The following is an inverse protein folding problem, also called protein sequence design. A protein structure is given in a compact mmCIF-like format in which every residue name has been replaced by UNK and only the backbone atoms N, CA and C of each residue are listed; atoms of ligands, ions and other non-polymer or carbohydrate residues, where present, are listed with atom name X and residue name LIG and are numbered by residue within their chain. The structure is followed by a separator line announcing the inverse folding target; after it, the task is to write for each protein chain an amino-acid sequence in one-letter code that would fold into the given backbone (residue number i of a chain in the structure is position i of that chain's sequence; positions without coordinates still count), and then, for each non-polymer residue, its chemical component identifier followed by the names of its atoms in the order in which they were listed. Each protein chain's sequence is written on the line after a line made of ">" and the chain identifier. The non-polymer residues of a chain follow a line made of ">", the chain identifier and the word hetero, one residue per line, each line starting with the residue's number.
data_IF_412610771566
#
_entry.id   IF_412610771566
#
_cell.length_a   1.000
_cell.length_b   1.000
_cell.length_c   1.000
_cell.angle_alpha   90.00
_cell.angle_beta   90.00
_cell.angle_gamma   90.00
#
_symmetry.space_group_name_H-M   'P 1'
#
loop_
_entity.id
_entity.type
_entity.pdbx_description
1 polymer ?
#
# COMPACT_ATOMS: atom_id res chain seq x y z
N UNK A 1 -17.07 0.62 5.49
CA UNK A 1 -18.08 -0.21 4.93
C UNK A 1 -17.01 -0.82 3.69
N UNK A 2 -17.74 -2.09 3.51
CA UNK A 2 -16.93 -3.11 2.30
C UNK A 2 -17.75 -2.42 1.38
N UNK A 3 -16.98 -2.84 0.04
CA UNK A 3 -17.13 -2.67 -1.28
C UNK A 3 -16.91 -3.91 -2.09
N UNK A 4 -17.50 -4.11 -3.11
CA UNK A 4 -16.78 -5.42 -3.85
C UNK A 4 -16.23 -5.32 -4.36
N UNK A 5 -14.87 -5.51 -4.96
CA UNK A 5 -13.67 -6.47 -6.19
C UNK A 5 -14.09 -6.38 -7.30
N UNK A 6 -13.37 -5.54 -8.28
CA UNK A 6 -12.97 -6.53 -9.53
C UNK A 6 -13.00 -7.93 -9.54
N UNK A 7 -13.80 -9.05 -10.46
CA UNK A 7 -13.66 -10.36 -9.95
C UNK A 7 -12.38 -10.75 -11.22
N UNK A 8 -11.43 -9.81 -11.64
CA UNK A 8 -10.23 -10.42 -12.48
C UNK A 8 -9.05 -9.74 -11.67
N UNK A 9 -8.91 -8.43 -11.29
CA UNK A 9 -8.09 -8.02 -10.04
C UNK A 9 -8.06 -8.58 -9.10
N UNK A 10 -9.01 -8.22 -8.27
CA UNK A 10 -9.48 -8.71 -7.20
C UNK A 10 -8.89 -7.08 -5.99
N UNK A 11 -9.36 -6.03 -6.90
CA UNK A 11 -8.75 -4.94 -6.50
C UNK A 11 -10.25 -4.52 -6.30
N UNK A 12 -10.19 -3.41 -5.21
CA UNK A 12 -11.41 -2.12 -5.00
C UNK A 12 -12.16 -1.96 -6.60
N UNK A 13 -13.52 -2.62 -6.79
CA UNK A 13 -14.24 -1.61 -7.64
C UNK A 13 -14.87 -0.83 -7.80
N UNK A 14 -13.77 0.55 -8.84
CA UNK A 14 -14.71 1.82 -8.47
C UNK A 14 -15.83 2.26 -8.90
N UNK A 15 -16.29 1.64 -9.47
CA UNK A 15 -18.53 1.75 -9.45
C UNK A 15 -19.06 1.73 -7.93
N UNK A 16 -18.64 0.05 -7.71
CA UNK A 16 -18.68 -0.31 -5.99
C UNK A 16 -18.72 0.91 -5.02
N UNK A 17 -17.41 1.52 -5.20
CA UNK A 17 -17.05 2.24 -3.79
C UNK A 17 -17.71 3.47 -4.42
N UNK A 18 -17.89 4.14 -5.43
CA UNK A 18 -18.66 5.30 -5.56
C UNK A 18 -20.42 4.97 -5.45
N UNK A 19 -20.69 4.34 -5.36
CA UNK A 19 -21.87 3.79 -4.68
C UNK A 19 -22.05 3.44 -3.22
N UNK A 20 -21.21 3.11 -2.75
CA UNK A 20 -20.81 3.26 -1.56
C UNK A 20 -20.76 4.53 -0.51
N UNK A 21 -20.30 5.87 -1.37
CA UNK A 21 -19.53 7.24 -0.39
C UNK A 21 -21.59 7.26 -0.16
N UNK A 22 -21.17 7.82 1.04
CA UNK A 22 -22.14 8.76 2.03
C UNK A 22 -21.37 9.90 2.13
N UNK A 23 -22.27 10.87 3.12
CA UNK A 23 -21.75 11.94 4.19
C UNK A 23 -21.36 11.71 4.95
N UNK A 24 -20.87 10.57 5.35
CA UNK A 24 -20.36 10.24 6.60
C UNK A 24 -18.56 9.37 5.99
N UNK A 25 -18.85 9.11 5.04
CA UNK A 25 -17.22 8.55 3.97
C UNK A 25 -16.29 9.70 4.52
N UNK A 26 -15.48 8.93 5.08
CA UNK A 26 -13.93 10.10 5.43
C UNK A 26 -12.77 9.94 4.89
N UNK A 27 -12.60 8.49 4.44
CA UNK A 27 -11.53 7.88 3.87
C UNK A 27 -12.62 6.39 2.66
N UNK A 28 -11.60 6.60 1.37
CA UNK A 28 -11.72 5.31 0.94
C UNK A 28 -9.95 4.38 0.35
N UNK A 29 -10.42 3.29 0.76
CA UNK A 29 -8.87 2.58 1.31
C UNK A 29 -8.72 1.17 0.30
N UNK A 30 -7.95 1.59 -0.74
CA UNK A 30 -7.91 0.75 -1.90
C UNK A 30 -6.65 -0.55 -1.26
N UNK A 31 -6.92 -1.55 -1.20
CA UNK A 31 -5.77 -2.52 -1.27
C UNK A 31 -5.23 -3.15 -2.73
N UNK A 32 -3.74 -2.92 -2.62
CA UNK A 32 -3.34 -3.57 -4.10
C UNK A 32 -2.81 -4.91 -3.56
N UNK A 33 -4.12 -5.58 -4.80
CA UNK A 33 -3.77 -7.11 -4.13
C UNK A 33 -3.10 -7.64 -4.71
N UNK A 34 -2.42 -8.78 -4.25
CA UNK A 34 -1.18 -9.18 -4.55
C UNK A 34 -0.27 -8.43 -5.01
N UNK A 35 -0.21 -7.42 -4.67
CA UNK A 35 1.07 -6.44 -5.96
C UNK A 35 1.10 -5.98 -6.42
N UNK A 36 -0.60 -6.48 -7.39
CA UNK A 36 -0.95 -5.49 -8.88
C UNK A 36 -1.43 -4.23 -7.89
N UNK A 37 -1.75 -3.32 -8.45
CA UNK A 37 -1.65 -1.70 -7.83
C UNK A 37 -4.02 -1.86 -8.39
N UNK A 38 -4.37 -1.13 -7.42
CA UNK A 38 -6.00 -1.43 -7.83
C UNK A 38 -5.62 0.35 -9.13
N UNK A 39 -7.16 0.41 -9.35
CA UNK A 39 -7.54 1.40 -10.16
C UNK A 39 -7.33 3.31 -9.92
N UNK A 40 -5.71 3.24 -9.92
CA UNK A 40 -5.60 4.68 -9.13
C UNK A 40 -6.06 5.92 -9.90
N UNK A 41 -6.00 6.05 -11.28
CA UNK A 41 -6.84 6.74 -11.88
C UNK A 41 -8.34 7.17 -11.32
N UNK A 42 -9.03 5.81 -11.50
CA UNK A 42 -10.76 6.10 -11.15
C UNK A 42 -10.87 6.57 -9.52
N UNK A 43 -9.78 5.92 -9.08
CA UNK A 43 -9.80 6.15 -7.20
C UNK A 43 -10.15 7.67 -6.91
N UNK A 44 -8.59 8.27 -7.22
CA UNK A 44 -8.10 9.41 -7.77
C UNK A 44 -9.04 10.40 -7.94
N UNK A 45 -10.03 10.16 -9.13
CA UNK A 45 -10.77 10.88 -9.25
C UNK A 45 -12.43 10.93 -8.47
N UNK A 46 -12.21 9.64 -8.19
CA UNK A 46 -13.47 9.67 -7.13
C UNK A 46 -13.64 10.40 -6.08
N UNK A 47 -12.23 10.20 -5.12
CA UNK A 47 -11.78 10.54 -4.53
C UNK A 47 -11.83 12.70 -4.27
N UNK A 48 -11.12 12.86 -5.12
CA UNK A 48 -11.70 14.55 -5.68
C UNK A 48 -12.99 14.93 -5.63
N UNK A 49 -13.61 14.01 -6.21
CA UNK A 49 -14.57 14.54 -6.89
C UNK A 49 -15.88 14.57 -5.44
N UNK A 50 -15.60 13.05 -4.75
CA UNK A 50 -16.66 13.50 -3.15
C UNK A 50 -15.86 14.07 -2.59
N UNK A 51 -14.89 14.76 -3.20
CA UNK A 51 -13.98 15.80 -1.40
C UNK A 51 -14.09 14.52 0.09
N UNK A 52 -13.25 13.46 -0.57
CA UNK A 52 -12.55 11.91 0.63
C UNK A 52 -11.10 11.78 0.53
N UNK A 53 -10.54 11.47 1.49
CA UNK A 53 -9.11 10.94 1.61
C UNK A 53 -9.20 9.58 0.85
N UNK A 54 -7.48 9.57 0.62
CA UNK A 54 -7.39 8.56 -0.04
C UNK A 54 -6.47 7.75 0.73
N UNK A 55 -6.26 6.58 1.40
CA UNK A 55 -5.38 5.99 2.11
C UNK A 55 -4.87 4.35 1.47
N UNK A 56 -4.16 4.36 0.65
CA UNK A 56 -3.36 2.85 -0.28
C UNK A 56 -2.71 1.84 0.95
N UNK A 57 -3.95 0.80 1.15
CA UNK A 57 -3.08 -0.52 1.77
C UNK A 57 -1.96 -0.87 0.81
N UNK A 58 -0.75 -0.63 0.91
CA UNK A 58 0.57 -1.16 0.19
C UNK A 58 0.89 -2.16 0.85
N UNK A 59 0.49 -2.86 1.78
CA UNK A 59 1.06 -4.32 1.87
C UNK A 59 1.68 -4.98 1.57
N UNK A 60 0.82 -5.30 0.35
CA UNK A 60 1.34 -6.18 -1.27
C UNK A 60 2.32 -5.75 -1.83
N UNK A 61 2.48 -4.32 -1.99
CA UNK A 61 2.50 -3.57 -3.26
C UNK A 61 4.04 -2.71 -3.29
N UNK A 62 5.21 -3.78 -2.25
CA UNK A 62 6.64 -2.74 -2.23
C UNK A 62 7.03 -3.16 -3.47
N UNK A 63 7.85 -1.84 -3.91
CA UNK A 63 8.26 -1.56 -5.03
C UNK A 63 7.25 -1.50 -6.61
N UNK A 64 6.12 -1.75 -6.21
CA UNK A 64 4.98 -1.42 -7.04
C UNK A 64 4.82 -0.16 -8.04
N UNK A 65 4.03 0.00 -9.19
CA UNK A 65 4.43 1.14 -9.66
C UNK A 65 2.76 1.16 -10.70
N UNK A 66 1.88 2.80 -10.73
CA UNK A 66 1.60 2.95 -11.25
C UNK A 66 2.11 3.74 -12.49
N UNK A 67 1.58 3.97 -13.55
CA UNK A 67 1.96 4.55 -14.59
C UNK A 67 3.25 5.06 -14.41
N UNK A 68 4.12 4.75 -14.05
CA UNK A 68 5.61 5.13 -14.20
C UNK A 68 5.85 5.65 -12.28
N UNK A 69 4.60 6.07 -11.72
CA UNK A 69 4.74 6.27 -10.31
C UNK A 69 4.80 5.40 -9.17
N UNK A 70 5.66 4.81 -8.44
CA UNK A 70 6.16 4.67 -7.04
C UNK A 70 4.37 4.71 -6.55
N UNK A 71 4.15 3.87 -5.55
CA UNK A 71 2.99 4.34 -4.75
C UNK A 71 3.03 5.79 -3.27
N UNK A 72 4.09 5.31 -3.03
CA UNK A 72 4.39 6.84 -2.58
C UNK A 72 4.71 8.26 -3.03
N UNK A 73 4.54 8.22 -5.01
CA UNK A 73 4.58 8.81 -5.44
C UNK A 73 3.68 9.51 -5.74
N UNK A 74 2.30 8.88 -5.49
CA UNK A 74 0.81 9.18 -5.49
C UNK A 74 0.30 10.46 -4.87
N UNK A 75 -0.37 10.86 -5.14
CA UNK A 75 -1.33 12.31 -3.57
C UNK A 75 -1.87 11.63 -2.41
N UNK A 76 -1.48 10.06 -2.36
CA UNK A 76 -2.02 9.66 -0.94
C UNK A 76 -1.12 9.03 0.10
N UNK A 77 -1.58 9.29 0.99
CA UNK A 77 -1.10 7.92 2.09
C UNK A 77 -1.43 7.12 1.62
N UNK A 78 0.16 6.32 2.00
CA UNK A 78 0.03 4.28 1.76
C UNK A 78 0.80 3.95 2.95
N UNK A 79 0.35 2.84 3.15
CA UNK A 79 1.14 1.95 4.34
C UNK A 79 1.31 0.40 3.72
N UNK A 80 2.37 0.16 4.68
CA UNK A 80 3.24 -1.11 4.16
C UNK A 80 3.30 -2.08 5.56
N UNK A 81 3.59 -3.36 5.29
CA UNK A 81 3.73 -3.90 6.27
C UNK A 81 5.09 -5.40 5.58
N UNK A 82 5.92 -5.03 7.34
CA UNK A 82 7.10 -5.81 7.06
C UNK A 82 6.98 -7.22 7.86
N UNK A 83 5.56 -7.56 7.92
CA UNK A 83 5.80 -9.13 8.47
C UNK A 83 6.42 -10.09 8.14
N UNK A 84 6.87 -10.98 8.83
CA UNK A 84 7.76 -11.97 8.06
C UNK A 84 7.25 -12.74 6.44
N UNK A 85 5.97 -12.15 6.08
CA UNK A 85 5.62 -13.37 4.74
C UNK A 85 5.37 -11.85 4.05
N UNK A 86 6.20 -10.89 3.60
CA UNK A 86 5.99 -9.64 3.11
C UNK A 86 7.29 -9.35 2.03
N UNK A 87 7.45 -8.92 1.18
CA UNK A 87 8.21 -8.75 0.28
C UNK A 87 9.21 -8.28 0.39
N UNK A 88 9.48 -7.90 1.35
CA UNK A 88 10.54 -7.59 2.44
C UNK A 88 10.11 -7.89 3.98
N UNK A 89 11.31 -8.41 5.06
CA UNK A 89 10.56 -8.05 6.27
C UNK A 89 11.75 -7.65 7.35
N UNK A 90 11.47 -7.85 8.51
CA UNK A 90 12.22 -7.52 9.71
C UNK A 90 11.32 -8.85 10.90
N UNK A 91 10.43 -9.94 10.35
CA UNK A 91 9.82 -10.41 11.20
C UNK A 91 8.59 -9.48 11.50
N UNK A 92 8.53 -8.68 11.84
CA UNK A 92 7.49 -7.56 12.30
C UNK A 92 8.11 -6.07 11.82
N UNK A 93 6.72 -5.10 11.15
CA UNK A 93 7.18 -3.88 11.06
C UNK A 93 5.99 -3.61 9.83
N UNK A 94 6.27 -1.87 9.99
CA UNK A 94 5.10 -1.32 8.91
C UNK A 94 5.92 0.13 8.94
N UNK A 95 5.66 0.91 7.79
CA UNK A 95 5.93 2.26 7.56
C UNK A 95 4.55 3.07 6.95
N UNK A 96 4.37 4.55 6.76
CA UNK A 96 3.44 5.27 6.36
C UNK A 96 4.62 5.98 5.36
N UNK A 97 4.13 5.98 4.59
CA UNK A 97 4.62 6.96 3.57
C UNK A 97 3.40 8.49 3.18
N UNK A 98 3.85 9.55 3.23
CA UNK A 98 3.06 10.40 2.87
C UNK A 98 3.48 11.49 1.94
N UNK A 99 2.47 12.44 1.39
CA UNK A 99 2.21 12.89 -0.19
C UNK A 99 3.10 14.75 0.17
N UNK A 100 3.04 14.54 2.05
CA UNK A 100 3.27 16.07 2.07
C UNK A 100 3.79 15.86 3.84
N UNK A 101 4.56 17.25 4.11
CA UNK A 101 5.39 17.00 4.95
C UNK A 101 4.19 17.23 6.68
N UNK A 102 3.11 17.98 6.89
CA UNK A 102 2.35 18.40 8.21
C UNK A 102 1.55 17.08 8.24
N UNK A 103 0.82 16.22 7.28
CA UNK A 103 0.09 15.05 7.59
C UNK A 103 1.80 14.15 8.12
N UNK A 104 2.46 13.92 7.50
CA UNK A 104 3.73 13.07 8.28
C UNK A 104 4.43 14.11 9.50
N UNK A 105 4.23 15.05 10.22
CA UNK A 105 4.34 15.11 11.49
C UNK A 105 3.38 15.12 12.39
N UNK A 106 1.96 15.47 12.11
CA UNK A 106 0.83 14.82 12.71
C UNK A 106 1.32 13.32 13.07
N UNK A 107 1.36 12.33 11.72
CA UNK A 107 1.58 11.00 12.50
C UNK A 107 2.49 10.98 13.10
N UNK A 108 3.77 11.76 13.22
CA UNK A 108 4.91 11.28 13.90
C UNK A 108 4.53 11.67 15.20
N UNK A 109 3.80 12.75 15.60
CA UNK A 109 3.43 13.40 17.73
C UNK A 109 2.41 11.74 17.62
N UNK A 110 1.70 11.28 16.74
CA UNK A 110 0.86 10.51 17.75
C UNK A 110 1.49 9.31 17.54
N UNK A 111 2.37 8.42 16.62
CA UNK A 111 3.19 6.84 16.46
C UNK A 111 3.94 7.25 17.65
N UNK A 112 4.10 8.47 18.34
CA UNK A 112 5.05 8.59 19.66
C UNK A 112 5.10 9.56 21.30
N UNK A 113 3.94 8.49 21.44
CA UNK A 113 2.89 9.13 22.32
C UNK A 113 2.96 10.73 22.32
N UNK A 114 2.59 10.93 21.70
CA UNK A 114 2.07 12.90 21.68
C UNK A 114 3.14 13.72 21.69
N UNK A 115 4.66 13.01 21.56
CA UNK A 115 5.89 14.11 22.26
C UNK A 115 6.50 14.35 21.07
N UNK A 116 6.72 15.93 21.17
CA UNK A 116 7.64 16.20 20.20
C UNK A 116 9.14 15.58 19.97
N UNK A 117 9.83 15.35 18.99
CA UNK A 117 10.93 14.99 19.17
C UNK A 117 12.45 16.10 20.15
N UNK A 118 12.03 17.13 20.11
CA UNK A 118 12.93 17.67 21.06
C UNK A 118 12.86 18.03 22.33
N UNK A 119 11.55 17.77 22.39
CA UNK A 119 10.67 17.77 24.18
C UNK A 119 11.64 17.20 25.14
N UNK A 120 11.77 18.08 26.16
CA UNK A 120 13.04 17.38 27.23
C UNK A 120 11.94 17.47 28.67
N UNK A 121 10.63 17.99 28.27
CA UNK A 121 9.96 18.34 29.82
C UNK A 121 8.71 17.28 29.81
N UNK A 122 8.40 16.35 29.31
CA UNK A 122 7.37 15.43 29.18
C UNK A 122 5.89 16.08 28.48
N UNK A 123 6.37 17.09 27.68
CA UNK A 123 5.03 17.81 26.68
C UNK A 123 4.45 17.14 26.15
N UNK A 124 3.06 16.29 26.70
CA UNK A 124 2.24 15.34 25.54
C UNK A 124 1.78 16.53 24.80
N UNK A 125 1.50 17.13 23.81
CA UNK A 125 0.92 17.63 23.22
C UNK A 125 -0.61 17.05 22.54
N UNK A 126 -0.78 16.06 22.00
CA UNK A 126 -1.89 15.08 21.53
C UNK A 126 -1.90 13.87 21.94
N UNK A 127 -3.38 13.27 21.75
CA UNK A 127 -3.46 11.89 22.37
C UNK A 127 -2.57 10.82 21.23
N UNK A 128 -1.83 9.96 21.13
CA UNK A 128 -1.18 8.58 20.35
C UNK A 128 -1.13 7.40 21.28
N UNK A 129 -0.13 6.65 20.36
CA UNK A 129 0.36 5.34 21.35
C UNK A 129 2.05 5.29 20.88
N UNK A 130 2.40 4.09 21.58
CA UNK A 130 3.79 3.99 21.01
C UNK A 130 3.84 2.78 19.75
N UNK A 131 4.24 3.48 18.86
CA UNK A 131 4.26 2.75 16.77
C UNK A 131 6.09 2.34 16.63
N UNK A 132 6.35 3.50 17.14
CA UNK A 132 8.37 3.04 17.37
C UNK A 132 8.68 1.98 16.92
N UNK A 133 9.29 1.98 15.59
CA UNK A 133 10.21 0.79 14.76
C UNK A 133 11.92 0.88 15.86
N UNK A 134 12.14 -0.14 16.12
CA UNK A 134 13.27 0.04 16.91
C UNK A 134 14.55 -0.29 15.76
N UNK A 135 15.76 -0.02 16.02
CA UNK A 135 16.97 -0.12 15.44
C UNK A 135 17.51 -0.92 14.66
N UNK A 136 17.36 -2.34 15.35
CA UNK A 136 17.51 -3.36 15.03
C UNK A 136 16.96 -4.08 13.70
N UNK A 137 15.12 -3.74 13.74
CA UNK A 137 14.62 -4.15 12.64
C UNK A 137 14.66 -3.18 11.05
N UNK A 138 14.54 -1.84 11.98
CA UNK A 138 15.25 -1.24 10.97
C UNK A 138 16.59 -1.49 10.44
N UNK A 139 17.56 -1.83 10.77
CA UNK A 139 18.68 -2.23 9.70
C UNK A 139 18.74 -3.69 9.40
N UNK A 140 17.33 -4.43 9.82
CA UNK A 140 17.33 -5.82 8.59
C UNK A 140 16.63 -5.18 7.17
N UNK A 141 15.60 -4.09 7.41
CA UNK A 141 15.10 -3.96 6.26
C UNK A 141 15.98 -3.33 5.78
N UNK A 142 16.44 -1.91 5.77
CA UNK A 142 17.47 -1.85 5.28
C UNK A 142 18.25 -2.85 4.30
N UNK A 143 18.58 -3.68 4.60
CA UNK A 143 19.34 -4.69 4.09
C UNK A 143 18.36 -5.70 2.86
N UNK A 144 17.49 -5.58 3.17
CA UNK A 144 16.14 -6.36 2.77
C UNK A 144 15.71 -5.64 1.05
N UNK A 145 15.55 -3.95 1.58
CA UNK A 145 15.42 -3.00 0.48
C UNK A 145 16.36 -3.03 -0.65
N UNK A 146 17.61 -3.57 -0.25
CA UNK A 146 18.67 -3.33 -1.45
C UNK A 146 18.53 -4.56 -2.47
N UNK A 147 17.94 -5.93 -1.51
CA UNK A 147 17.63 -6.93 -2.68
C UNK A 147 16.13 -6.81 -3.69
N UNK A 148 14.79 -6.24 -2.73
CA UNK A 148 13.45 -5.89 -3.73
C UNK A 148 13.67 -5.85 -4.85
N UNK A 149 14.35 -4.75 -5.58
CA UNK A 149 13.96 -5.24 -6.70
C UNK A 149 14.98 -6.05 -7.85
N UNK A 150 15.97 -6.26 -7.56
CA UNK A 150 15.94 -7.53 -7.62
C UNK A 150 15.07 -9.05 -7.87
N UNK A 151 14.70 -9.19 -6.41
CA UNK A 151 13.80 -10.07 -6.37
C UNK A 151 12.22 -10.14 -7.10
N UNK A 152 11.57 -8.57 -7.15
CA UNK A 152 10.54 -8.32 -7.88
C UNK A 152 11.25 -8.49 -9.17
N UNK A 153 11.85 -8.27 -9.94
CA UNK A 153 12.75 -8.67 -11.43
C UNK A 153 11.98 -10.01 -11.70
N UNK A 154 12.73 -10.99 -10.71
CA UNK A 154 12.88 -12.52 -11.04
C UNK A 154 11.09 -12.93 -10.82
N UNK A 155 10.07 -12.08 -10.19
CA UNK A 155 9.12 -12.22 -9.87
C UNK A 155 8.39 -12.02 -11.25
N UNK A 156 8.90 -10.68 -11.73
CA UNK A 156 8.31 -9.98 -12.96
C UNK A 156 8.54 -11.39 -14.09
N UNK A 157 9.13 -11.68 -14.26
CA UNK A 157 10.23 -13.24 -15.34
C UNK A 157 9.04 -14.19 -14.98
N UNK A 158 8.87 -14.68 -13.89
CA UNK A 158 8.39 -15.46 -13.55
C UNK A 158 6.74 -16.37 -13.60
N UNK A 159 5.88 -14.72 -13.45
CA UNK A 159 4.58 -14.86 -13.42
C UNK A 159 3.69 -15.38 -14.22
N UNK A 160 4.52 -14.59 -16.23
CA UNK A 160 3.69 -14.61 -17.12
C UNK A 160 4.07 -16.05 -17.78
N UNK A 161 5.11 -17.09 -16.77
CA UNK A 161 5.30 -18.39 -17.48
C UNK A 161 4.01 -19.07 -16.28
N UNK A 162 4.02 -18.68 -15.17
CA UNK A 162 3.21 -19.79 -14.59
C UNK A 162 1.92 -19.11 -14.70
N UNK A 163 1.16 -18.05 -14.97
CA UNK A 163 -0.09 -17.70 -15.50
C UNK A 163 -0.70 -18.28 -16.78
N UNK A 164 0.44 -18.14 -17.49
CA UNK A 164 -0.24 -19.40 -19.21
C UNK A 164 -0.66 -20.47 -18.43
N UNK A 165 0.30 -21.21 -17.97
CA UNK A 165 0.35 -22.44 -17.34
C UNK A 165 -0.77 -22.75 -16.51
N UNK A 166 -1.58 -21.68 -15.55
CA UNK A 166 -2.53 -22.05 -14.75
C UNK A 166 -3.86 -21.72 -15.84
N UNK A 167 -3.94 -20.78 -17.16
CA UNK A 167 -4.75 -20.97 -17.82
C UNK A 167 -4.96 -21.85 -18.45
N UNK A 168 -3.98 -22.44 -18.90
CA UNK A 168 -4.17 -23.90 -19.35
C UNK A 168 -5.58 -24.84 -18.77
N UNK A 169 -5.29 -24.48 -17.38
CA UNK A 169 -5.97 -26.09 -16.83
C UNK A 169 -7.31 -25.55 -16.86
N UNK A 170 -8.43 -26.49 -16.85
CA UNK A 170 -9.99 -26.30 -17.66
C UNK A 170 -10.36 -25.47 -16.04
N UNK A 171 -11.08 -24.56 -15.98
CA UNK A 171 -11.63 -24.34 -14.64
C UNK A 171 -10.49 -23.13 -14.03
N UNK A 172 -9.33 -22.95 -13.82
CA UNK A 172 -8.48 -22.40 -13.38
C UNK A 172 -8.56 -21.03 -14.15
N UNK A 173 -8.01 -20.31 -13.03
CA UNK A 173 -7.84 -18.84 -13.59
C UNK A 173 -7.11 -17.78 -12.88
N UNK A 174 -6.49 -17.64 -13.67
CA UNK A 174 -4.88 -16.32 -12.58
C UNK A 174 -5.51 -15.38 -12.53
N UNK A 175 -4.87 -14.26 -11.86
CA UNK A 175 -5.93 -13.07 -11.38
C UNK A 175 -5.30 -12.35 -13.24
N UNK A 176 -6.14 -11.10 -13.13
CA UNK A 176 -5.94 -10.54 -14.32
C UNK A 176 -4.94 -9.15 -13.86
N UNK A 177 -4.17 -8.27 -15.37
CA UNK A 177 -3.46 -7.65 -15.17
C UNK A 177 -3.80 -6.70 -15.46
N UNK A 178 -3.20 -5.33 -15.41
CA UNK A 178 -3.75 -4.06 -15.80
C UNK A 178 -2.34 -3.46 -16.41
N UNK A 179 -2.30 -3.35 -17.18
CA UNK A 179 -1.12 -2.07 -18.22
C UNK A 179 -0.73 -1.15 -17.88
N UNK A 180 -1.84 0.00 -16.80
CA UNK A 180 -1.38 0.82 -15.59
C UNK A 180 -0.45 0.44 -14.59
N UNK A 181 -1.01 -0.56 -14.34
CA UNK A 181 0.41 -1.20 -13.07
C UNK A 181 1.43 -1.50 -13.51
N UNK A 182 2.28 -0.72 -14.23
CA UNK A 182 3.55 -1.20 -14.88
C UNK A 182 4.86 -1.69 -14.36
N UNK A 183 4.66 -2.26 -12.86
CA UNK A 183 5.88 -2.97 -12.39
C UNK A 183 4.67 -3.65 -10.91
N UNK A 184 4.41 -4.73 -11.00
CA UNK A 184 4.15 -5.30 -10.27
C UNK A 184 4.73 -6.67 -9.69
N UNK A 185 5.25 -6.52 -8.46
CA UNK A 185 5.85 -7.55 -7.57
C UNK A 185 5.48 -8.77 -7.59
N UNK A 186 3.77 -9.32 -7.36
CA UNK A 186 3.78 -10.51 -7.64
C UNK A 186 4.11 -10.93 -6.22
N UNK A 187 2.91 -10.51 -4.76
CA UNK A 187 2.92 -11.07 -4.02
C UNK A 187 2.58 -12.28 -3.60
N UNK A 188 1.86 -13.17 -4.59
CA UNK A 188 1.39 -14.47 -4.28
C UNK A 188 2.09 -15.32 -5.50
#
# INVERSE_FOLDING_TARGET
>A
VPVDVDPGTYCIDVAAAAAAITPRTKVIMPVHMAGLMADMDGLEKLAADAGVALLQDAAHAHGARWRGRRVGELGSVAAFSFQNGKLMTAGEGGALVFPDEETYEKAFLRHSCGRPRTDRHYLHEVAGTNMRLNEFSAAVLRAQLARLDGQITVREERWPVLSALLADIPGVRPQADDDRSDRNPHYM
#
